data_IF_387964105157
#
_entry.id   IF_387964105157
#
_cell.length_a   1.000
_cell.length_b   1.000
_cell.length_c   1.000
_cell.angle_alpha   90.00
_cell.angle_beta   90.00
_cell.angle_gamma   90.00
#
_symmetry.space_group_name_H-M   'P 1'
#
loop_
_entity.id
_entity.type
_entity.pdbx_description
1 polymer ?
#
# COMPACT_ATOMS: atom_id res chain seq x y z
N UNK A 1 -12.38 -25.47 11.17
CA UNK A 1 -10.62 -25.01 10.33
C UNK A 1 -11.36 -25.29 8.51
N UNK A 2 -10.64 -24.40 8.05
CA UNK A 2 -10.59 -24.72 6.47
C UNK A 2 -9.75 -25.89 6.06
N UNK A 3 -10.43 -26.60 5.34
CA UNK A 3 -9.64 -27.96 4.97
C UNK A 3 -8.83 -27.25 3.28
N UNK A 4 -8.22 -27.20 3.29
CA UNK A 4 -7.06 -26.87 2.20
C UNK A 4 -7.14 -27.98 1.33
N UNK A 5 -6.88 -29.18 1.32
CA UNK A 5 -6.98 -30.30 0.37
C UNK A 5 -8.18 -30.05 -0.53
N UNK A 6 -9.17 -29.04 -0.46
CA UNK A 6 -10.24 -29.64 -0.84
C UNK A 6 -10.29 -27.84 -1.90
N UNK A 7 -9.24 -26.86 -1.96
CA UNK A 7 -9.18 -25.62 -2.15
C UNK A 7 -9.39 -25.77 -3.88
N UNK A 8 -10.16 -24.84 -4.47
CA UNK A 8 -10.19 -24.53 -5.71
C UNK A 8 -10.34 -23.43 -5.94
N UNK A 9 -9.69 -23.25 -7.68
CA UNK A 9 -10.24 -21.51 -7.85
C UNK A 9 -11.26 -21.67 -8.81
N UNK A 10 -11.82 -20.36 -9.08
CA UNK A 10 -13.00 -20.39 -9.87
C UNK A 10 -13.14 -19.12 -10.49
N UNK A 11 -13.75 -18.83 -11.30
CA UNK A 11 -14.35 -17.27 -11.82
C UNK A 11 -15.68 -17.09 -11.58
N UNK A 12 -16.45 -16.12 -11.96
CA UNK A 12 -17.56 -15.44 -12.40
C UNK A 12 -17.54 -14.80 -13.24
N UNK A 13 -18.10 -14.62 -14.31
CA UNK A 13 -18.44 -14.24 -14.95
C UNK A 13 -19.75 -13.72 -15.73
N UNK A 14 -19.99 -12.35 -16.26
CA UNK A 14 -21.12 -11.65 -16.74
C UNK A 14 -20.99 -10.59 -17.65
N UNK A 15 -21.46 -11.33 -19.02
CA UNK A 15 -20.70 -10.55 -20.28
C UNK A 15 -19.03 -9.82 -20.18
N UNK A 16 -19.00 -9.09 -19.90
CA UNK A 16 -17.75 -8.45 -20.19
C UNK A 16 -16.75 -8.24 -18.51
N UNK A 17 -17.38 -9.19 -17.41
CA UNK A 17 -17.18 -8.85 -16.07
C UNK A 17 -16.99 -9.82 -15.72
N UNK A 18 -15.42 -10.80 -15.29
CA UNK A 18 -14.74 -11.46 -14.58
C UNK A 18 -14.55 -11.46 -13.14
N UNK A 19 -15.10 -12.30 -12.73
CA UNK A 19 -14.35 -12.09 -10.74
C UNK A 19 -14.03 -14.02 -11.04
N UNK A 20 -12.69 -13.68 -10.02
CA UNK A 20 -11.76 -14.69 -9.74
C UNK A 20 -11.80 -14.84 -8.40
N UNK A 21 -12.06 -16.02 -7.84
CA UNK A 21 -11.40 -16.25 -6.42
C UNK A 21 -11.19 -17.52 -5.78
N UNK A 22 -11.27 -18.08 -4.67
CA UNK A 22 -10.85 -19.04 -4.38
C UNK A 22 -11.81 -19.22 -3.43
N UNK A 23 -11.46 -21.23 -3.01
CA UNK A 23 -12.19 -21.52 -2.16
C UNK A 23 -12.28 -22.68 -1.80
N UNK A 24 -12.16 -23.14 -0.55
CA UNK A 24 -11.75 -24.69 0.02
C UNK A 24 -13.62 -25.30 0.25
N UNK A 25 -14.89 -24.65 -0.47
CA UNK A 25 -15.86 -25.00 0.14
C UNK A 25 -16.34 -26.59 -0.19
N UNK A 26 -17.21 -27.39 -0.57
CA UNK A 26 -16.94 -28.59 -0.96
C UNK A 26 -17.63 -28.43 -2.43
N UNK A 27 -18.72 -27.41 -3.14
CA UNK A 27 -19.14 -26.71 -4.36
C UNK A 27 -18.91 -25.74 -4.67
N UNK A 28 -18.97 -25.36 -5.81
CA UNK A 28 -19.28 -24.48 -6.38
C UNK A 28 -20.23 -23.41 -6.28
N UNK A 29 -21.50 -24.30 -6.10
CA UNK A 29 -22.91 -24.04 -6.24
C UNK A 29 -23.13 -23.36 -4.75
N UNK A 30 -22.67 -23.49 -3.61
CA UNK A 30 -22.74 -23.49 -2.74
C UNK A 30 -21.62 -22.09 -2.21
N UNK A 31 -20.34 -21.90 -2.76
CA UNK A 31 -19.84 -20.20 -2.87
C UNK A 31 -20.67 -19.62 -3.37
N UNK A 32 -21.25 -19.99 -4.54
CA UNK A 32 -22.21 -18.93 -5.35
C UNK A 32 -23.32 -18.27 -4.32
N UNK A 33 -24.03 -19.27 -3.53
CA UNK A 33 -24.92 -18.99 -2.57
C UNK A 33 -24.66 -17.87 -1.89
N UNK A 34 -23.14 -18.63 -0.91
CA UNK A 34 -22.20 -17.47 0.19
C UNK A 34 -22.14 -15.89 -0.26
N UNK A 35 -21.78 -15.87 -2.08
CA UNK A 35 -21.69 -14.90 -2.88
C UNK A 35 -23.12 -13.94 -2.98
N UNK A 36 -24.17 -14.80 -3.27
CA UNK A 36 -25.55 -14.02 -3.29
C UNK A 36 -26.27 -13.43 -2.24
N UNK A 37 -25.75 -14.15 -0.75
CA UNK A 37 -26.37 -13.76 0.61
C UNK A 37 -25.38 -13.03 0.60
N UNK A 38 -23.92 -12.38 0.64
CA UNK A 38 -23.38 -10.99 0.86
C UNK A 38 -24.14 -9.84 0.05
N UNK A 39 -24.18 -10.56 -0.79
CA UNK A 39 -24.85 -9.31 -2.09
C UNK A 39 -26.06 -8.53 -1.13
N UNK A 40 -27.07 -9.70 -1.07
CA UNK A 40 -28.31 -9.05 -0.29
C UNK A 40 -28.03 -8.73 0.90
N UNK A 41 -26.95 -8.85 1.61
CA UNK A 41 -26.51 -8.46 2.59
C UNK A 41 -25.93 -6.66 2.63
N UNK A 42 -24.93 -6.54 1.65
CA UNK A 42 -24.34 -5.49 1.07
C UNK A 42 -25.90 -4.58 0.79
N UNK A 43 -26.61 -4.94 0.23
CA UNK A 43 -28.00 -4.09 -0.49
C UNK A 43 -28.26 -3.23 1.15
N UNK A 44 -27.95 -3.66 2.13
CA UNK A 44 -28.41 -3.34 3.61
C UNK A 44 -27.76 -2.58 4.26
N UNK A 45 -26.24 -2.50 3.42
CA UNK A 45 -25.35 -0.81 3.95
C UNK A 45 -23.77 -1.82 4.51
N UNK A 46 -24.00 -3.06 4.58
CA UNK A 46 -23.25 -3.97 4.91
C UNK A 46 -21.37 -3.87 4.28
N UNK A 47 -20.39 -4.40 4.13
CA UNK A 47 -18.88 -4.99 2.97
C UNK A 47 -19.27 -4.97 2.39
N UNK A 48 -18.76 -4.17 1.28
CA UNK A 48 -18.71 -4.48 -0.23
C UNK A 48 -17.43 -5.40 -0.90
N UNK A 49 -17.99 -6.21 -1.36
CA UNK A 49 -16.95 -7.24 -2.37
C UNK A 49 -17.01 -6.65 -3.78
N UNK A 50 -15.91 -6.89 -4.79
CA UNK A 50 -15.99 -7.22 -5.95
C UNK A 50 -16.94 -8.03 -6.77
N UNK A 51 -16.85 -9.11 -6.13
CA UNK A 51 -17.74 -10.28 -7.13
C UNK A 51 -19.24 -9.53 -6.98
N UNK A 52 -19.69 -8.64 -6.58
CA UNK A 52 -20.77 -8.13 -6.27
C UNK A 52 -21.31 -7.07 -7.78
N UNK A 53 -19.97 -6.74 -8.19
CA UNK A 53 -20.31 -5.82 -9.51
C UNK A 53 -20.75 -7.05 -10.80
N UNK A 54 -20.24 -8.00 -10.66
CA UNK A 54 -20.75 -9.35 -11.47
C UNK A 54 -21.98 -9.66 -11.21
N UNK A 55 -22.66 -10.14 -9.99
CA UNK A 55 -23.68 -10.50 -9.43
C UNK A 55 -25.05 -9.23 -10.05
N UNK A 56 -24.59 -8.10 -9.57
CA UNK A 56 -25.74 -7.31 -10.01
C UNK A 56 -25.80 -6.95 -11.30
N UNK A 57 -25.01 -7.65 -12.33
CA UNK A 57 -25.79 -7.76 -13.58
C UNK A 57 -26.98 -8.42 -14.08
N UNK A 58 -27.20 -9.71 -12.96
CA UNK A 58 -27.97 -10.65 -12.85
C UNK A 58 -27.96 -12.03 -13.97
N UNK A 59 -27.08 -11.67 -15.06
CA UNK A 59 -26.73 -12.70 -15.97
C UNK A 59 -25.47 -13.38 -15.31
N UNK A 60 -25.30 -14.36 -14.70
CA UNK A 60 -23.54 -14.83 -14.36
C UNK A 60 -23.94 -16.03 -14.07
N UNK A 61 -22.53 -16.58 -14.09
CA UNK A 61 -22.08 -18.17 -14.63
C UNK A 61 -21.04 -18.54 -13.25
N UNK A 62 -20.41 -19.17 -12.84
CA UNK A 62 -19.73 -19.77 -12.38
C UNK A 62 -18.98 -21.23 -12.53
N UNK A 63 -17.78 -21.04 -12.45
CA UNK A 63 -16.89 -21.51 -13.27
C UNK A 63 -15.82 -22.51 -12.62
N UNK A 64 -15.58 -23.53 -12.25
CA UNK A 64 -14.51 -23.83 -12.17
C UNK A 64 -13.16 -23.57 -13.15
N UNK A 65 -11.81 -22.84 -12.38
CA UNK A 65 -10.30 -22.84 -12.85
C UNK A 65 -9.49 -23.86 -12.83
N UNK A 66 -9.61 -24.30 -11.64
CA UNK A 66 -8.67 -25.16 -11.33
C UNK A 66 -8.62 -25.97 -9.69
N UNK A 67 -8.70 -27.29 -9.80
CA UNK A 67 -8.26 -27.52 -8.68
C UNK A 67 -6.79 -27.85 -8.23
N UNK A 68 -6.80 -26.96 -6.86
CA UNK A 68 -5.31 -26.97 -6.04
C UNK A 68 -5.75 -27.51 -4.90
N UNK A 69 -5.31 -28.69 -4.71
CA UNK A 69 -5.22 -29.43 -3.44
C UNK A 69 -3.93 -28.71 -3.00
N UNK A 70 -4.01 -27.42 -1.82
CA UNK A 70 -3.17 -26.62 -1.55
C UNK A 70 -2.82 -27.17 0.10
N UNK A 71 -2.14 -27.34 0.72
CA UNK A 71 -1.93 -27.61 2.29
C UNK A 71 -2.20 -26.19 3.27
N UNK A 72 -1.98 -24.64 2.51
CA UNK A 72 -1.94 -23.93 3.33
C UNK A 72 -2.43 -22.73 2.86
N UNK A 73 -3.17 -21.71 3.57
CA UNK A 73 -3.92 -20.26 2.80
C UNK A 73 -2.69 -19.81 1.91
N UNK A 74 -1.60 -19.49 2.19
CA UNK A 74 -0.78 -18.69 1.60
C UNK A 74 -0.47 -19.83 0.21
N UNK A 75 -0.51 -20.87 -0.31
CA UNK A 75 -0.69 -21.53 -1.29
C UNK A 75 -1.44 -20.92 -1.93
N UNK A 76 -3.08 -21.06 -1.30
CA UNK A 76 -3.91 -21.03 -2.01
C UNK A 76 -4.48 -19.59 -2.94
N UNK A 77 -3.84 -18.14 -1.63
CA UNK A 77 -3.49 -17.55 -2.45
C UNK A 77 -2.86 -17.05 -3.27
N UNK A 78 -1.31 -17.72 -3.26
CA UNK A 78 -0.40 -17.28 -4.37
C UNK A 78 -1.32 -17.74 -5.84
N UNK A 79 -1.95 -18.77 -5.77
CA UNK A 79 -2.36 -19.41 -7.26
C UNK A 79 -4.13 -18.90 -7.33
N UNK A 80 -4.29 -18.20 -6.22
CA UNK A 80 -5.58 -16.83 -6.89
C UNK A 80 -5.00 -15.99 -7.46
N UNK A 81 -3.70 -15.16 -6.80
CA UNK A 81 -3.08 -14.39 -7.48
C UNK A 81 -2.26 -14.22 -8.33
N UNK A 82 -1.92 -15.96 -9.26
CA UNK A 82 -1.75 -15.87 -10.74
C UNK A 82 -2.52 -16.01 -11.85
N UNK A 83 -4.10 -16.22 -11.21
CA UNK A 83 -5.32 -16.39 -12.19
C UNK A 83 -5.38 -14.84 -12.38
N UNK A 84 -5.90 -13.61 -11.20
CA UNK A 84 -5.96 -12.53 -11.02
C UNK A 84 -4.84 -11.63 -12.10
N UNK A 85 -3.52 -11.45 -12.18
CA UNK A 85 -2.78 -11.15 -12.78
C UNK A 85 -2.64 -11.59 -14.15
N UNK A 86 -3.19 -13.11 -14.17
CA UNK A 86 -3.17 -13.41 -15.93
C UNK A 86 -4.48 -13.05 -16.46
N UNK A 87 -5.63 -12.67 -16.06
CA UNK A 87 -6.83 -12.54 -16.44
C UNK A 87 -7.40 -11.20 -16.17
N UNK A 88 -8.13 -10.59 -17.25
CA UNK A 88 -8.97 -9.30 -17.04
C UNK A 88 -9.88 -9.56 -16.25
N UNK A 89 -9.79 -9.36 -15.00
CA UNK A 89 -10.77 -9.48 -13.67
C UNK A 89 -10.90 -8.25 -13.10
N UNK A 90 -12.57 -8.17 -12.26
CA UNK A 90 -12.92 -7.25 -11.42
C UNK A 90 -12.15 -7.08 -10.09
N UNK A 91 -10.91 -8.28 -9.77
CA UNK A 91 -10.85 -8.05 -8.66
C UNK A 91 -9.41 -6.32 -8.30
N UNK A 92 -10.00 -6.15 -7.19
CA UNK A 92 -8.93 -4.66 -6.37
C UNK A 92 -8.13 -5.14 -5.83
N UNK A 93 -8.52 -6.06 -4.99
CA UNK A 93 -7.29 -6.51 -4.55
C UNK A 93 -6.18 -7.86 -4.50
N UNK A 94 -5.36 -7.86 -4.43
CA UNK A 94 -4.16 -8.79 -5.20
C UNK A 94 -4.34 -9.53 -3.89
N UNK A 95 -4.50 -10.84 -3.70
CA UNK A 95 -4.39 -12.20 -2.94
C UNK A 95 -3.05 -11.78 -2.08
N UNK A 96 -2.63 -11.82 -1.07
CA UNK A 96 -1.01 -12.26 -1.00
C UNK A 96 -0.26 -10.63 -1.00
N UNK A 97 -0.59 -9.73 -0.97
CA UNK A 97 0.02 -8.76 -1.32
C UNK A 97 0.90 -8.18 -0.51
N UNK A 98 1.81 -8.05 -0.40
CA UNK A 98 2.61 -7.70 0.88
C UNK A 98 2.72 -5.70 0.67
N UNK A 99 2.76 -4.98 1.82
CA UNK A 99 2.85 -3.92 1.75
C UNK A 99 3.70 -3.15 1.13
N UNK A 100 5.08 -3.61 0.77
CA UNK A 100 5.50 -3.03 -0.31
C UNK A 100 5.40 -2.91 -1.46
N UNK A 101 4.64 -3.94 -2.33
CA UNK A 101 3.83 -4.05 -3.73
C UNK A 101 2.88 -2.97 -3.63
N UNK A 102 2.42 -2.75 -2.29
CA UNK A 102 0.94 -1.92 -2.21
C UNK A 102 1.62 -0.69 -2.64
N UNK A 103 2.78 -0.21 -1.41
CA UNK A 103 3.43 1.05 -1.61
C UNK A 103 4.06 1.49 -2.82
N UNK A 104 4.61 0.66 -3.84
CA UNK A 104 5.37 1.11 -5.23
C UNK A 104 3.97 1.09 -6.13
N UNK A 105 3.60 0.09 -6.38
CA UNK A 105 2.22 0.22 -7.60
C UNK A 105 1.58 1.74 -7.20
N UNK A 106 1.58 1.99 -5.39
CA UNK A 106 0.59 3.10 -5.31
C UNK A 106 1.49 4.39 -4.80
N UNK A 107 2.74 4.62 -5.29
CA UNK A 107 3.40 5.58 -4.84
C UNK A 107 3.58 6.95 -5.27
N UNK A 108 2.83 7.16 -6.47
CA UNK A 108 2.68 8.16 -6.95
C UNK A 108 1.33 9.13 -6.23
N UNK A 109 0.10 8.07 -6.04
CA UNK A 109 -0.87 8.54 -4.77
C UNK A 109 -0.68 8.94 -3.62
N UNK A 110 -0.02 7.88 -3.14
CA UNK A 110 0.73 8.25 -1.99
C UNK A 110 1.18 9.11 -1.72
N UNK A 111 2.25 9.57 -2.52
CA UNK A 111 3.12 10.99 -2.47
C UNK A 111 2.02 12.27 -2.82
N UNK A 112 1.02 12.47 -3.70
CA UNK A 112 0.53 13.55 -3.91
C UNK A 112 -0.59 13.40 -2.44
N UNK A 113 -1.07 12.54 -2.71
CA UNK A 113 -1.62 12.92 -0.93
C UNK A 113 -0.76 13.42 -0.09
N UNK A 114 0.28 12.94 0.43
CA UNK A 114 1.44 13.63 1.82
C UNK A 114 1.50 14.87 1.24
N UNK A 115 1.42 15.48 -0.38
CA UNK A 115 1.52 16.62 -0.50
C UNK A 115 0.37 17.92 -0.15
N UNK A 116 -0.59 17.21 -0.51
CA UNK A 116 -1.69 17.94 -0.16
C UNK A 116 -2.17 18.13 1.56
N UNK A 117 -1.82 17.00 1.90
CA UNK A 117 -1.97 17.39 3.58
C UNK A 117 -0.81 18.08 4.20
N UNK A 118 0.58 18.25 3.59
CA UNK A 118 1.55 19.03 3.92
C UNK A 118 1.36 20.63 3.27
N UNK A 119 0.46 20.68 2.68
CA UNK A 119 0.46 22.15 2.28
C UNK A 119 -1.10 22.46 2.96
N UNK A 120 -2.05 21.78 2.89
CA UNK A 120 -2.85 21.96 4.15
C UNK A 120 -2.92 22.30 5.16
N UNK A 121 -1.58 21.39 6.07
CA UNK A 121 -1.09 21.82 7.62
C UNK A 121 0.07 22.62 7.23
N UNK A 122 0.31 23.29 6.50
CA UNK A 122 1.16 23.89 6.62
C UNK A 122 2.20 25.18 7.62
N UNK A 123 0.29 25.88 7.43
CA UNK A 123 0.87 27.15 8.81
C UNK A 123 0.52 26.62 10.10
N UNK A 124 -0.26 25.02 10.46
CA UNK A 124 -0.45 24.93 11.73
C UNK A 124 1.30 24.15 12.28
N UNK A 125 1.88 23.45 11.08
CA UNK A 125 3.34 23.14 11.31
C UNK A 125 4.19 24.15 11.26
N UNK A 126 4.04 25.33 10.73
CA UNK A 126 4.95 26.26 11.15
C UNK A 126 4.63 27.31 12.18
N UNK A 127 3.59 27.29 12.69
CA UNK A 127 3.19 27.37 14.18
C UNK A 127 3.74 26.65 15.53
N UNK A 128 3.21 25.28 15.24
CA UNK A 128 4.30 23.93 16.06
C UNK A 128 5.87 24.31 16.05
N UNK A 129 6.19 24.63 14.94
CA UNK A 129 7.94 24.32 15.22
C UNK A 129 7.96 25.90 15.72
N UNK A 130 7.42 27.28 15.20
CA UNK A 130 7.95 28.16 15.79
C UNK A 130 7.58 28.24 17.64
N UNK A 131 6.87 27.98 18.21
CA UNK A 131 6.21 27.60 19.81
C UNK A 131 7.52 26.91 20.11
N UNK A 132 7.68 25.79 19.85
CA UNK A 132 9.08 24.79 20.34
C UNK A 132 10.51 25.19 19.95
N UNK A 133 10.54 26.42 19.21
CA UNK A 133 11.85 26.88 18.87
C UNK A 133 11.90 28.31 20.13
N UNK A 134 10.64 29.14 20.13
CA UNK A 134 11.03 30.03 21.51
C UNK A 134 10.67 29.32 22.71
N UNK A 135 10.56 28.44 23.00
CA UNK A 135 10.31 27.35 24.44
C UNK A 135 11.97 27.19 24.60
N UNK A 136 12.22 26.57 23.86
CA UNK A 136 13.82 25.83 23.99
C UNK A 136 14.68 26.71 23.10
N UNK A 137 14.39 28.26 23.03
CA UNK A 137 15.75 28.87 21.99
C UNK A 137 16.74 28.75 23.21
N UNK A 138 16.60 28.88 24.56
CA UNK A 138 17.78 29.72 25.72
C UNK A 138 18.33 28.22 25.97
N UNK A 139 17.07 27.39 25.90
CA UNK A 139 18.22 26.02 26.10
C UNK A 139 18.99 25.35 25.05
N UNK A 140 18.96 25.63 23.99
CA UNK A 140 19.95 25.58 22.80
C UNK A 140 21.17 26.62 22.79
N UNK A 141 20.51 27.99 23.03
CA UNK A 141 21.79 28.76 23.52
C UNK A 141 22.90 28.22 24.64
N UNK A 142 22.46 28.11 25.91
CA UNK A 142 23.02 27.55 26.63
C UNK A 142 23.99 26.20 26.47
N UNK A 143 23.30 25.17 25.77
CA UNK A 143 24.06 24.15 25.27
C UNK A 143 24.95 24.34 24.18
N UNK A 144 24.79 25.01 23.39
CA UNK A 144 25.94 25.50 22.18
C UNK A 144 27.08 26.63 22.77
N UNK A 145 27.12 26.73 23.55
CA UNK A 145 27.35 28.36 24.43
C UNK A 145 28.76 27.20 25.54
N UNK A 146 27.90 26.27 25.94
CA UNK A 146 28.83 25.30 26.90
C UNK A 146 29.62 24.11 25.93
N UNK A 147 29.20 23.93 24.76
CA UNK A 147 29.82 23.47 23.72
C UNK A 147 30.23 23.75 22.85
N UNK A 148 31.05 24.89 22.53
CA UNK A 148 31.37 25.51 21.51
C UNK A 148 32.21 25.18 21.33
N UNK A 149 33.12 24.92 21.72
CA UNK A 149 34.80 24.18 21.24
C UNK A 149 34.64 23.22 20.91
N UNK A 150 34.10 22.22 21.23
CA UNK A 150 33.80 20.87 20.53
C UNK A 150 33.02 20.69 19.74
N UNK A 151 31.72 21.87 19.46
CA UNK A 151 31.03 21.57 18.21
C UNK A 151 31.98 22.01 17.33
N UNK A 152 32.62 23.39 16.81
CA UNK A 152 33.81 24.25 16.33
C UNK A 152 34.70 23.07 15.80
N UNK A 153 35.26 22.26 16.79
CA UNK A 153 36.27 21.41 16.17
C UNK A 153 35.64 20.42 15.46
N UNK A 154 34.75 20.01 16.02
CA UNK A 154 34.27 18.82 15.36
C UNK A 154 33.58 19.33 13.26
N UNK A 155 33.36 20.66 13.40
CA UNK A 155 33.13 20.75 12.33
C UNK A 155 33.99 21.28 11.33
N UNK A 156 35.09 21.68 12.24
CA UNK A 156 36.41 21.83 11.42
C UNK A 156 36.95 20.26 10.62
N UNK A 157 37.14 19.33 11.73
CA UNK A 157 37.69 18.33 11.34
C UNK A 157 36.57 17.31 10.31
N UNK A 158 34.99 17.28 10.36
CA UNK A 158 34.16 17.08 9.26
C UNK A 158 34.64 18.06 8.40
N UNK A 159 34.90 19.66 8.15
CA UNK A 159 34.88 20.13 6.68
C UNK A 159 36.22 19.87 6.20
N UNK A 160 37.06 19.55 6.57
CA UNK A 160 38.51 19.24 6.30
C UNK A 160 38.62 17.32 5.57
N UNK A 161 37.90 16.61 6.42
CA UNK A 161 37.87 15.26 5.59
C UNK A 161 37.07 15.17 4.69
N UNK A 162 35.82 16.11 4.32
CA UNK A 162 34.77 15.94 3.40
C UNK A 162 35.05 16.89 2.76
N UNK A 163 36.45 17.77 2.11
CA UNK A 163 36.55 19.11 1.64
C UNK A 163 36.34 18.62 -0.14
N UNK A 164 36.74 17.71 -0.46
CA UNK A 164 36.63 17.20 -1.84
C UNK A 164 35.11 17.04 -2.52
N UNK A 165 34.31 16.58 -1.21
CA UNK A 165 33.33 15.90 -1.86
C UNK A 165 32.21 17.57 -1.65
N UNK A 166 32.31 18.28 -0.21
CA UNK A 166 31.65 19.49 -0.31
C UNK A 166 32.43 20.56 -1.72
N UNK A 167 33.07 20.58 -1.93
CA UNK A 167 33.28 21.20 -3.19
C UNK A 167 33.22 20.62 -4.48
N UNK A 168 33.22 19.28 -4.55
CA UNK A 168 32.41 18.52 -5.92
C UNK A 168 30.59 18.68 -5.96
N UNK A 169 30.04 18.51 -4.48
CA UNK A 169 28.42 19.47 -4.74
C UNK A 169 28.43 20.30 -5.09
N UNK A 170 29.45 21.43 -4.14
CA UNK A 170 29.25 23.07 -4.85
C UNK A 170 29.70 23.32 -6.42
N UNK A 171 30.57 22.42 -7.02
CA UNK A 171 30.80 22.51 -8.52
C UNK A 171 29.37 21.77 -9.41
N UNK A 172 28.60 20.75 -8.50
CA UNK A 172 27.46 20.66 -9.03
C UNK A 172 26.23 21.49 -9.10
N UNK A 173 26.24 22.24 -8.27
CA UNK A 173 24.88 22.78 -8.12
C UNK A 173 25.22 24.30 -8.66
N UNK A 174 26.16 24.92 -8.94
CA UNK A 174 26.95 25.53 -9.56
C UNK A 174 26.13 25.24 -11.32
N UNK A 175 26.52 23.99 -11.85
CA UNK A 175 26.73 23.77 -13.16
C UNK A 175 24.82 23.61 -13.32
N UNK A 176 24.26 23.33 -12.55
CA UNK A 176 22.56 22.94 -12.89
C UNK A 176 21.55 24.20 -12.84
N UNK A 177 22.95 25.46 -12.46
CA UNK A 177 21.79 26.56 -12.30
C UNK A 177 22.53 27.77 -13.53
N UNK A 178 23.08 26.80 -14.38
CA UNK A 178 23.08 27.87 -16.04
C UNK A 178 22.38 27.03 -17.29
#
# INVERSE_FOLDING_TARGET
MPNYANSKVYKITSGDLTYIGSTTVATLAIRLTQHRSSYKNWKEGKAKLTSFQVIEKGDYEITLLELCPCQSRDELNARERYWIENTVCVNKNLTGRTDLEYREANRDKINARGKEWREANRDKNLERHSKFYEEHKEDWKTYYQANRERILSQRKTYREANKEEINARRRKSTLTTV
#
